data_IF_850732502101
#
_entry.id   IF_850732502101
#
_cell.length_a   1.000
_cell.length_b   1.000
_cell.length_c   1.000
_cell.angle_alpha   90.00
_cell.angle_beta   90.00
_cell.angle_gamma   90.00
#
_symmetry.space_group_name_H-M   'P 1'
#
loop_
_entity.id
_entity.type
_entity.pdbx_description
1 polymer ?
#
# COMPACT_ATOMS: atom_id res chain seq x y z
N UNK A 1 8.18 -24.10 47.45
CA UNK A 1 8.18 -24.22 46.19
C UNK A 1 9.86 -24.35 45.95
N UNK A 2 10.60 -25.01 45.00
CA UNK A 2 11.66 -24.67 44.38
C UNK A 2 11.78 -23.76 43.69
N UNK A 3 12.96 -23.29 43.92
CA UNK A 3 13.15 -21.86 42.99
C UNK A 3 13.73 -22.54 41.68
N UNK A 4 13.12 -21.98 40.30
CA UNK A 4 13.10 -21.81 39.11
C UNK A 4 14.86 -21.97 38.68
N UNK A 5 15.46 -23.04 38.41
CA UNK A 5 16.63 -23.01 37.80
C UNK A 5 16.64 -22.23 36.40
N UNK A 6 17.99 -20.96 36.64
CA UNK A 6 18.02 -19.79 35.18
C UNK A 6 18.55 -20.97 33.93
N UNK A 7 18.49 -21.10 32.83
CA UNK A 7 19.23 -21.86 31.87
C UNK A 7 20.16 -20.96 31.33
N UNK A 8 20.82 -22.27 31.10
CA UNK A 8 23.12 -21.96 31.28
C UNK A 8 22.91 -20.45 29.83
N UNK A 9 24.31 -20.04 30.24
CA UNK A 9 24.44 -18.53 29.03
C UNK A 9 24.90 -19.17 27.52
N UNK A 10 24.04 -18.63 27.34
CA UNK A 10 23.67 -19.32 25.59
C UNK A 10 24.69 -17.87 24.26
N UNK A 11 25.93 -18.52 23.82
CA UNK A 11 26.00 -17.96 23.29
C UNK A 11 25.19 -17.66 21.72
N UNK A 12 25.31 -16.01 21.60
CA UNK A 12 25.00 -16.18 20.26
C UNK A 12 25.46 -16.30 18.84
N UNK A 13 25.33 -16.53 17.60
CA UNK A 13 25.72 -16.23 16.04
C UNK A 13 25.57 -14.81 16.03
N UNK A 14 26.86 -14.76 15.36
CA UNK A 14 27.13 -13.41 14.85
C UNK A 14 25.46 -12.57 14.21
N UNK A 15 24.89 -11.57 14.07
CA UNK A 15 23.94 -10.72 13.57
C UNK A 15 22.55 -11.68 13.56
N UNK A 16 22.08 -12.35 14.58
CA UNK A 16 20.63 -13.14 14.45
C UNK A 16 20.25 -12.33 15.99
N UNK A 17 18.80 -11.95 15.22
CA UNK A 17 17.59 -11.76 16.27
C UNK A 17 17.00 -12.81 17.46
N UNK A 18 17.10 -12.52 18.53
CA UNK A 18 16.86 -13.95 19.09
C UNK A 18 15.42 -13.38 20.21
N UNK A 19 13.93 -13.72 19.81
CA UNK A 19 12.87 -13.17 20.47
C UNK A 19 13.13 -14.12 22.10
N UNK A 20 12.92 -12.87 23.05
CA UNK A 20 13.20 -13.97 24.30
C UNK A 20 12.33 -13.43 25.34
N UNK A 21 11.35 -13.65 26.07
CA UNK A 21 10.18 -13.43 26.90
C UNK A 21 9.05 -14.05 26.34
N UNK A 22 7.77 -13.74 26.63
CA UNK A 22 6.27 -14.38 26.35
C UNK A 22 6.02 -14.13 24.60
N UNK A 23 5.90 -15.15 24.37
CA UNK A 23 4.98 -14.83 23.19
C UNK A 23 3.65 -13.72 22.87
N UNK A 24 4.19 -12.23 22.25
CA UNK A 24 3.48 -10.92 22.34
C UNK A 24 3.64 -9.83 22.74
N UNK A 25 4.94 -10.24 23.47
CA UNK A 25 5.95 -9.06 24.75
C UNK A 25 6.68 -8.18 23.55
N UNK A 26 6.74 -8.69 22.17
CA UNK A 26 8.09 -7.94 21.08
C UNK A 26 8.98 -7.76 21.48
N UNK A 27 9.79 -8.60 22.48
CA UNK A 27 11.34 -8.32 22.92
C UNK A 27 12.08 -9.21 22.55
N UNK A 28 12.88 -8.16 21.88
CA UNK A 28 14.56 -9.43 20.54
C UNK A 28 15.55 -9.23 21.58
N UNK A 29 16.21 -10.04 21.75
CA UNK A 29 17.52 -10.07 22.29
C UNK A 29 18.92 -9.72 20.93
N UNK A 30 19.40 -8.68 20.09
CA UNK A 30 19.79 -8.16 19.17
C UNK A 30 21.18 -8.36 19.71
N UNK A 31 22.40 -7.91 18.70
CA UNK A 31 23.45 -7.60 18.42
C UNK A 31 23.67 -5.99 17.85
N UNK A 32 24.37 -5.22 18.95
CA UNK A 32 24.53 -4.15 18.02
C UNK A 32 25.48 -3.91 17.49
N UNK A 33 25.52 -2.64 16.52
CA UNK A 33 26.61 -2.37 15.84
C UNK A 33 28.29 -2.48 16.14
N UNK A 34 28.18 -2.32 17.45
CA UNK A 34 29.88 -3.02 17.67
C UNK A 34 29.53 -4.60 18.20
N UNK A 35 28.66 -5.31 18.06
CA UNK A 35 29.22 -6.60 18.05
C UNK A 35 28.44 -7.27 19.80
N UNK A 36 28.36 -6.22 20.53
CA UNK A 36 27.39 -6.50 21.82
C UNK A 36 26.29 -6.92 21.97
N UNK A 37 25.24 -7.42 22.59
CA UNK A 37 24.03 -7.73 23.02
C UNK A 37 23.54 -6.81 23.49
N UNK A 38 22.54 -6.52 22.85
CA UNK A 38 21.58 -5.55 23.51
C UNK A 38 20.33 -6.02 23.40
N UNK A 39 19.19 -5.40 24.87
CA UNK A 39 18.09 -5.61 24.76
C UNK A 39 17.50 -4.64 23.83
N UNK A 40 16.55 -5.29 22.87
CA UNK A 40 15.44 -4.20 22.44
C UNK A 40 14.20 -4.75 22.25
N UNK A 41 13.21 -3.82 23.32
CA UNK A 41 11.80 -3.94 23.24
C UNK A 41 11.20 -3.10 22.12
N UNK A 42 10.28 -3.39 21.00
CA UNK A 42 9.64 -3.19 20.18
C UNK A 42 8.17 -3.30 20.51
N UNK A 43 7.64 -2.70 21.05
CA UNK A 43 6.12 -3.15 21.08
C UNK A 43 5.47 -2.30 19.99
N UNK A 44 5.42 -3.14 18.37
CA UNK A 44 5.44 -2.43 17.54
C UNK A 44 3.60 -2.48 17.64
N UNK A 45 2.84 -1.77 17.48
CA UNK A 45 1.90 -1.64 16.94
C UNK A 45 1.48 -0.91 15.67
N UNK A 46 1.88 -1.48 14.73
CA UNK A 46 1.41 -1.72 13.53
C UNK A 46 2.63 -2.22 12.09
N UNK A 47 4.21 -2.06 12.57
CA UNK A 47 5.27 -2.86 11.30
C UNK A 47 6.00 -3.75 11.65
N UNK A 48 5.52 -4.57 11.40
CA UNK A 48 6.57 -6.13 11.04
C UNK A 48 7.89 -5.74 10.58
N UNK A 49 8.79 -5.14 10.66
CA UNK A 49 10.36 -5.83 10.41
C UNK A 49 11.02 -5.16 11.33
N UNK A 50 12.64 -5.55 10.86
CA UNK A 50 13.91 -5.27 11.50
C UNK A 50 14.62 -3.98 10.76
N UNK A 51 14.48 -3.38 9.84
CA UNK A 51 14.80 -1.95 9.46
C UNK A 51 14.38 -0.76 10.24
N UNK A 52 12.92 -0.94 11.06
CA UNK A 52 12.58 -0.25 11.80
C UNK A 52 13.33 -0.52 12.88
N UNK A 53 13.27 -1.73 13.70
CA UNK A 53 14.17 -1.61 14.66
C UNK A 53 15.87 -0.87 14.56
N UNK A 54 16.19 -1.13 13.22
CA UNK A 54 17.55 -0.31 12.97
C UNK A 54 17.79 1.01 13.23
N UNK A 55 16.36 1.80 12.49
CA UNK A 55 16.51 3.19 12.57
C UNK A 55 15.55 3.49 13.95
N UNK A 56 14.87 3.04 14.87
CA UNK A 56 14.64 3.03 16.33
C UNK A 56 15.80 3.01 16.89
N UNK A 57 16.48 1.82 17.14
CA UNK A 57 17.96 2.16 17.80
C UNK A 57 18.44 3.18 17.38
N UNK A 58 18.75 3.85 16.14
CA UNK A 58 19.77 4.59 15.92
C UNK A 58 18.75 6.04 16.48
N UNK A 59 17.63 6.11 16.34
CA UNK A 59 16.97 7.37 16.95
C UNK A 59 16.80 7.25 18.13
N UNK A 60 17.04 6.27 19.10
CA UNK A 60 16.62 6.26 20.80
C UNK A 60 18.09 6.28 20.75
N UNK A 61 19.28 5.96 20.01
CA UNK A 61 20.86 6.07 20.31
C UNK A 61 20.85 7.80 20.23
N UNK A 62 20.19 8.31 19.37
CA UNK A 62 20.66 9.88 19.00
C UNK A 62 19.78 10.73 19.94
N UNK A 63 18.77 9.87 20.72
CA UNK A 63 17.90 11.06 21.44
C UNK A 63 18.27 10.47 22.58
N UNK A 64 19.15 9.78 23.46
CA UNK A 64 20.08 9.62 24.26
C UNK A 64 18.94 9.22 25.67
N UNK A 65 18.40 8.16 25.16
CA UNK A 65 16.81 7.03 26.11
C UNK A 65 17.32 6.09 26.33
N UNK A 66 18.65 5.50 26.77
CA UNK A 66 19.12 4.32 26.66
C UNK A 66 18.09 4.01 28.49
N UNK A 67 17.65 2.90 28.41
CA UNK A 67 16.98 2.55 29.62
C UNK A 67 15.57 2.87 29.98
N UNK A 68 14.74 4.03 28.62
CA UNK A 68 13.87 4.79 28.72
C UNK A 68 12.50 4.46 27.43
N UNK A 69 11.48 4.26 28.06
CA UNK A 69 10.44 4.42 26.73
C UNK A 69 10.20 5.20 26.22
N UNK A 70 10.30 5.55 24.91
CA UNK A 70 10.08 6.43 23.99
C UNK A 70 8.79 6.14 22.75
N UNK A 71 8.32 7.71 22.78
CA UNK A 71 7.02 7.13 21.88
C UNK A 71 7.65 7.72 20.20
N UNK A 72 7.48 7.13 19.11
CA UNK A 72 8.41 7.80 17.67
C UNK A 72 6.96 8.30 17.11
N UNK A 73 6.60 9.60 17.15
CA UNK A 73 5.81 10.73 16.88
C UNK A 73 5.31 10.08 15.30
N UNK A 74 6.54 9.66 13.98
CA UNK A 74 6.17 9.88 13.37
C UNK A 74 5.40 7.64 12.58
N UNK A 75 5.96 7.41 13.22
CA UNK A 75 5.56 5.63 13.47
C UNK A 75 4.34 5.30 14.57
N UNK A 76 4.50 5.69 15.56
CA UNK A 76 3.31 5.64 16.79
C UNK A 76 3.63 4.44 17.48
N UNK A 77 5.27 4.05 17.32
CA UNK A 77 5.69 2.74 18.18
C UNK A 77 6.31 3.04 19.35
N UNK A 78 6.28 2.31 20.87
CA UNK A 78 6.79 2.26 21.70
C UNK A 78 7.95 1.83 21.79
N UNK A 79 9.60 2.35 21.70
CA UNK A 79 10.63 1.87 21.49
C UNK A 79 11.41 1.96 22.96
N UNK A 80 12.11 0.45 23.52
CA UNK A 80 12.84 0.78 24.52
C UNK A 80 13.56 -0.29 24.10
N UNK A 81 15.42 0.67 24.56
CA UNK A 81 16.43 0.17 24.10
C UNK A 81 17.67 -0.23 25.88
N UNK A 82 18.06 -1.43 26.13
CA UNK A 82 18.95 -1.28 26.86
C UNK A 82 20.25 -2.35 26.62
N UNK A 83 21.74 -1.78 26.96
CA UNK A 83 22.65 -2.11 26.50
C UNK A 83 23.01 -3.15 27.91
N UNK A 84 23.00 -4.49 27.56
CA UNK A 84 23.17 -5.53 28.58
C UNK A 84 24.09 -5.90 29.30
N UNK A 85 25.04 -4.94 28.02
CA UNK A 85 26.53 -5.50 28.53
C UNK A 85 27.21 -4.28 29.51
N UNK A 86 26.49 -3.30 30.05
CA UNK A 86 26.17 -2.50 31.28
C UNK A 86 25.48 -3.15 32.52
N UNK A 87 25.23 -4.39 32.43
CA UNK A 87 24.44 -4.59 33.23
C UNK A 87 25.44 -5.93 34.23
N UNK A 88 25.60 -6.28 35.33
CA UNK A 88 25.93 -7.75 36.11
C UNK A 88 25.74 -8.67 34.98
N UNK A 89 26.72 -9.90 35.33
CA UNK A 89 26.21 -11.16 34.47
C UNK A 89 24.86 -11.43 35.37
N UNK A 90 24.27 -12.15 34.17
CA UNK A 90 22.67 -12.54 34.42
C UNK A 90 21.61 -11.42 34.20
N UNK A 91 21.85 -9.81 33.99
CA UNK A 91 21.36 -8.93 33.79
C UNK A 91 20.31 -8.56 32.48
N UNK A 92 20.05 -9.98 32.19
CA UNK A 92 18.69 -9.96 30.34
C UNK A 92 17.17 -9.48 31.77
N UNK A 93 17.28 -10.91 32.37
CA UNK A 93 16.31 -10.68 33.93
C UNK A 93 15.89 -9.43 34.07
N UNK A 94 17.04 -8.85 34.61
CA UNK A 94 16.60 -7.50 35.36
C UNK A 94 16.10 -6.62 34.09
N UNK A 95 16.74 -6.12 32.94
CA UNK A 95 16.24 -5.86 31.95
C UNK A 95 15.09 -5.65 31.46
N UNK A 96 14.61 -6.93 31.24
CA UNK A 96 13.15 -7.32 30.91
C UNK A 96 12.03 -6.78 31.99
N UNK A 97 12.87 -7.09 33.27
CA UNK A 97 11.59 -6.85 34.42
C UNK A 97 11.36 -5.06 34.78
N UNK A 98 12.78 -4.59 34.39
CA UNK A 98 12.65 -3.13 34.01
C UNK A 98 12.16 -2.63 33.16
N UNK A 99 11.96 -2.75 31.55
CA UNK A 99 11.11 -3.01 30.65
C UNK A 99 9.82 -3.01 31.24
N UNK A 100 9.04 -4.03 31.62
CA UNK A 100 8.33 -4.47 32.28
C UNK A 100 7.43 -3.69 32.88
N UNK A 101 8.23 -3.40 33.80
CA UNK A 101 7.90 -2.21 34.85
C UNK A 101 8.12 -1.03 34.54
N UNK A 102 8.39 -0.08 33.66
CA UNK A 102 8.28 0.95 33.14
C UNK A 102 6.99 0.96 31.88
N UNK A 103 7.08 -0.30 31.11
CA UNK A 103 5.08 -0.95 30.69
C UNK A 103 4.20 -0.59 31.14
N UNK A 104 4.58 -1.05 32.35
CA UNK A 104 3.51 -1.25 33.89
C UNK A 104 3.24 0.09 34.34
N UNK A 105 4.19 1.23 34.76
CA UNK A 105 4.48 2.26 35.28
C UNK A 105 3.88 3.09 33.67
N UNK A 106 4.48 3.02 32.40
CA UNK A 106 3.88 3.71 31.50
C UNK A 106 2.53 3.64 31.28
N UNK A 107 1.79 2.38 31.30
CA UNK A 107 0.68 1.71 31.53
C UNK A 107 -0.33 2.65 32.46
N UNK A 108 0.00 2.01 33.85
CA UNK A 108 -0.82 3.17 35.01
C UNK A 108 -0.47 4.59 34.79
N UNK A 109 0.07 5.45 34.53
CA UNK A 109 0.12 7.04 34.56
C UNK A 109 -0.60 7.18 33.06
N UNK A 110 -0.24 6.54 32.09
CA UNK A 110 -1.38 6.28 31.14
C UNK A 110 -2.72 5.95 30.81
N UNK A 111 -3.37 5.11 32.48
CA UNK A 111 -4.19 4.48 32.67
C UNK A 111 -4.97 3.52 31.60
N UNK A 112 -3.74 3.04 31.37
CA UNK A 112 -4.15 1.28 30.57
C UNK A 112 -4.41 0.52 31.73
N UNK A 113 -4.80 -0.18 31.45
CA UNK A 113 -5.19 -1.32 32.39
C UNK A 113 -4.33 -2.53 32.10
N UNK A 114 -3.76 -3.61 32.47
CA UNK A 114 -3.33 -4.63 32.26
C UNK A 114 -3.96 -5.38 31.26
N UNK A 115 -3.99 -5.80 30.22
CA UNK A 115 -4.31 -6.89 29.16
C UNK A 115 -4.56 -7.90 29.55
N UNK A 116 -5.53 -8.44 30.10
CA UNK A 116 -5.99 -9.67 30.69
C UNK A 116 -5.36 -10.70 29.76
N UNK A 117 -4.41 -11.44 30.35
CA UNK A 117 -3.65 -12.47 29.41
C UNK A 117 -5.25 -13.99 28.84
N UNK A 118 -5.61 -13.20 27.60
CA UNK A 118 -6.57 -13.82 26.83
C UNK A 118 -5.95 -15.03 26.14
N UNK A 119 -6.67 -15.87 26.97
CA UNK A 119 -6.56 -17.66 25.87
C UNK A 119 -6.98 -17.69 24.24
N UNK A 120 -5.57 -17.76 23.58
CA UNK A 120 -6.38 -17.04 22.00
C UNK A 120 -7.51 -16.99 21.60
N UNK A 121 -8.15 -16.41 21.69
CA UNK A 121 -9.75 -15.82 21.44
C UNK A 121 -9.59 -15.65 19.26
N UNK A 122 -10.89 -16.77 19.72
CA UNK A 122 -11.40 -16.83 17.82
C UNK A 122 -11.46 -15.42 17.24
N UNK A 123 -10.64 -14.51 16.68
CA UNK A 123 -10.53 -12.96 15.58
C UNK A 123 -11.76 -13.13 15.77
N UNK A 124 -12.97 -13.50 15.59
CA UNK A 124 -14.04 -12.91 15.39
C UNK A 124 -15.10 -12.34 16.54
N UNK A 125 -14.43 -13.33 18.06
CA UNK A 125 -14.39 -12.84 19.42
C UNK A 125 -13.19 -12.01 20.09
N UNK A 126 -12.02 -11.24 19.08
CA UNK A 126 -11.68 -9.88 19.20
C UNK A 126 -11.63 -8.94 18.29
N UNK A 127 -12.41 -9.16 17.63
CA UNK A 127 -13.28 -7.80 16.81
C UNK A 127 -14.61 -7.69 17.43
N UNK A 128 -15.25 -8.68 18.04
CA UNK A 128 -16.69 -8.16 19.18
C UNK A 128 -16.33 -7.82 20.41
N UNK A 129 -15.37 -8.23 20.68
CA UNK A 129 -14.43 -7.18 21.91
C UNK A 129 -14.04 -5.90 21.77
N UNK A 130 -13.61 -5.65 20.90
CA UNK A 130 -13.35 -4.44 20.01
C UNK A 130 -14.54 -3.71 19.86
N UNK A 131 -15.64 -3.92 19.20
CA UNK A 131 -17.07 -3.72 19.14
C UNK A 131 -17.55 -3.21 20.96
N UNK A 132 -17.58 -4.27 21.47
CA UNK A 132 -17.85 -4.11 23.14
C UNK A 132 -17.22 -2.79 23.33
N UNK A 133 -16.17 -2.81 23.38
CA UNK A 133 -15.31 -1.71 24.07
C UNK A 133 -15.37 -0.34 23.51
N UNK A 134 -15.80 -0.48 22.38
CA UNK A 134 -15.75 0.40 21.42
C UNK A 134 -17.53 1.64 21.79
N UNK A 135 -18.35 0.38 22.29
CA UNK A 135 -19.90 0.49 22.54
C UNK A 135 -19.96 1.22 23.84
N UNK A 136 -18.72 1.35 24.65
CA UNK A 136 -18.76 1.78 26.00
C UNK A 136 -17.87 2.99 25.96
N UNK A 137 -16.97 3.51 24.72
CA UNK A 137 -16.44 4.89 24.30
C UNK A 137 -16.96 5.36 24.02
N UNK A 138 -17.22 7.06 24.52
CA UNK A 138 -17.85 8.11 23.90
C UNK A 138 -16.87 9.02 23.26
N UNK A 139 -17.07 9.68 21.95
CA UNK A 139 -16.44 10.38 20.81
C UNK A 139 -15.54 11.40 21.90
N UNK A 140 -15.58 12.11 22.85
CA UNK A 140 -14.83 12.54 23.14
C UNK A 140 -14.00 12.20 23.96
N UNK A 141 -13.86 11.36 24.70
CA UNK A 141 -12.22 10.06 25.33
C UNK A 141 -11.55 9.39 24.29
N UNK A 142 -12.47 9.55 23.00
CA UNK A 142 -11.40 9.50 21.65
C UNK A 142 -10.83 10.34 20.99
N UNK A 143 -10.89 11.62 21.19
CA UNK A 143 -10.44 12.86 20.13
C UNK A 143 -8.89 12.95 20.87
N UNK A 144 -8.21 13.14 19.56
CA UNK A 144 -6.97 13.45 19.65
C UNK A 144 -6.38 14.72 19.69
N UNK A 145 -6.87 15.63 19.47
CA UNK A 145 -6.95 17.17 19.60
C UNK A 145 -7.59 18.01 20.63
N UNK A 146 -8.11 17.66 21.84
CA UNK A 146 -9.00 18.18 22.61
C UNK A 146 -8.24 18.36 24.09
N UNK A 147 -8.05 18.95 25.18
CA UNK A 147 -7.40 19.81 26.18
C UNK A 147 -8.33 17.92 27.24
N UNK A 148 -8.51 17.38 26.31
CA UNK A 148 -8.97 16.09 27.86
C UNK A 148 -8.98 14.81 26.51
N UNK A 149 -7.85 14.88 25.88
CA UNK A 149 -7.71 13.74 24.82
C UNK A 149 -6.79 13.25 25.75
N UNK A 150 -7.17 11.98 26.96
CA UNK A 150 -6.45 11.51 27.35
C UNK A 150 -5.65 9.26 26.79
N UNK A 151 -4.73 9.70 27.54
CA UNK A 151 -3.92 8.25 26.76
C UNK A 151 -4.76 6.92 26.15
N UNK A 152 -5.41 6.63 26.76
CA UNK A 152 -6.88 6.01 26.67
C UNK A 152 -6.85 5.84 25.09
N UNK A 153 -7.00 7.05 24.38
CA UNK A 153 -7.45 7.31 22.45
C UNK A 153 -6.38 6.70 22.14
N UNK A 154 -4.95 6.77 22.22
CA UNK A 154 -3.94 6.54 21.82
C UNK A 154 -3.86 5.06 21.60
N UNK A 155 -4.29 4.31 23.11
CA UNK A 155 -4.13 3.02 23.16
C UNK A 155 -4.92 2.16 22.47
N UNK A 156 -6.25 2.82 22.25
CA UNK A 156 -7.09 2.18 21.98
C UNK A 156 -7.06 1.99 20.12
N UNK A 157 -6.64 3.18 19.40
CA UNK A 157 -5.80 3.14 18.46
C UNK A 157 -4.95 1.69 18.48
N UNK A 158 -4.13 1.82 18.91
CA UNK A 158 -2.94 1.16 18.97
C UNK A 158 -3.10 -0.41 19.24
N UNK A 159 -4.24 -0.77 19.76
CA UNK A 159 -5.26 -1.83 20.20
C UNK A 159 -5.93 -2.36 19.02
N UNK A 160 -6.44 -1.24 18.38
CA UNK A 160 -7.75 -1.72 16.93
C UNK A 160 -6.27 -2.10 15.80
N UNK A 161 -5.37 -1.48 15.84
CA UNK A 161 -4.33 -1.46 15.07
C UNK A 161 -3.42 -2.53 15.21
N UNK A 162 -3.43 -3.03 15.72
CA UNK A 162 -2.77 -4.64 16.34
C UNK A 162 -3.27 -5.47 16.12
N UNK A 163 -5.15 -5.43 16.22
CA UNK A 163 -5.75 -6.65 16.32
C UNK A 163 -6.53 -6.28 14.95
N UNK A 164 -6.36 -5.23 14.13
CA UNK A 164 -6.86 -5.72 12.82
C UNK A 164 -5.36 -6.31 11.84
N UNK A 165 -3.99 -5.95 12.35
CA UNK A 165 -3.17 -6.73 12.09
C UNK A 165 -3.14 -8.16 12.42
N UNK A 166 -3.57 -8.60 13.29
CA UNK A 166 -3.87 -9.55 13.84
C UNK A 166 -4.89 -10.87 13.23
N UNK A 167 -5.95 -9.99 13.01
CA UNK A 167 -7.39 -10.87 11.88
C UNK A 167 -6.42 -11.02 10.77
N UNK A 168 -5.90 -9.27 10.25
CA UNK A 168 -5.46 -9.77 8.82
C UNK A 168 -4.01 -10.47 8.51
N UNK A 169 -2.51 -10.10 9.28
CA UNK A 169 -1.60 -10.54 8.91
C UNK A 169 -1.46 -12.01 10.06
N UNK A 170 -1.88 -12.52 10.73
CA UNK A 170 -1.92 -14.19 11.69
C UNK A 170 -2.81 -14.88 11.51
N UNK A 171 -4.08 -14.95 11.45
CA UNK A 171 -4.90 -16.24 11.75
C UNK A 171 -6.01 -16.27 10.32
N UNK A 172 -5.92 -16.97 9.20
CA UNK A 172 -7.04 -17.08 8.75
C UNK A 172 -6.10 -18.31 7.78
N UNK A 173 -6.72 -19.56 8.44
CA UNK A 173 -7.16 -20.36 7.16
C UNK A 173 -8.19 -20.51 6.96
N UNK A 174 -9.43 -19.62 7.01
CA UNK A 174 -10.46 -19.10 7.29
C UNK A 174 -10.82 -17.91 6.47
N UNK A 175 -10.85 -17.54 4.81
CA UNK A 175 -11.22 -16.20 4.17
C UNK A 175 -11.87 -15.46 4.66
N UNK A 176 -11.77 -14.01 5.28
CA UNK A 176 -12.63 -13.03 5.94
C UNK A 176 -13.70 -12.97 5.39
N UNK A 177 -14.94 -13.07 5.45
CA UNK A 177 -16.33 -12.76 5.26
C UNK A 177 -16.93 -11.51 4.72
N UNK A 178 -17.23 -11.61 3.80
CA UNK A 178 -17.78 -9.58 3.70
C UNK A 178 -18.60 -8.94 4.65
N UNK A 179 -19.54 -9.81 5.71
CA UNK A 179 -20.54 -9.59 6.46
C UNK A 179 -20.02 -9.18 7.61
N UNK A 180 -18.66 -10.11 7.85
CA UNK A 180 -17.83 -9.53 9.03
C UNK A 180 -17.27 -8.26 8.93
N UNK A 181 -16.54 -8.01 7.88
CA UNK A 181 -15.90 -6.87 7.77
C UNK A 181 -16.40 -5.99 7.44
N UNK A 182 -17.88 -5.49 6.83
CA UNK A 182 -18.77 -4.83 6.78
C UNK A 182 -19.81 -4.76 8.32
N UNK A 183 -20.03 -5.41 9.07
CA UNK A 183 -20.28 -5.15 11.00
C UNK A 183 -18.94 -4.49 11.04
N UNK A 184 -18.14 -5.32 11.21
CA UNK A 184 -17.03 -3.85 11.77
C UNK A 184 -16.47 -2.89 11.35
N UNK A 185 -16.99 -2.31 10.32
CA UNK A 185 -16.85 -0.98 9.98
C UNK A 185 -18.15 0.12 10.12
N UNK A 186 -19.43 -0.88 10.48
CA UNK A 186 -20.03 -0.12 10.88
C UNK A 186 -20.13 0.32 12.43
N UNK A 187 -19.72 -0.77 13.31
CA UNK A 187 -19.45 -0.69 14.49
C UNK A 187 -17.91 0.51 14.80
N UNK A 188 -17.16 0.41 13.97
CA UNK A 188 -16.19 1.74 14.03
C UNK A 188 -16.57 3.22 13.36
N UNK A 189 -17.49 3.25 12.28
CA UNK A 189 -18.36 4.57 12.30
C UNK A 189 -19.16 4.54 13.55
N UNK A 190 -19.81 3.52 14.39
CA UNK A 190 -21.00 4.59 15.05
C UNK A 190 -19.76 4.72 16.37
N UNK A 191 -18.96 4.13 17.05
CA UNK A 191 -17.76 5.24 17.78
C UNK A 191 -16.81 5.69 17.73
N UNK A 192 -16.13 5.63 16.37
CA UNK A 192 -14.97 6.61 15.94
C UNK A 192 -15.66 7.51 15.42
N UNK A 193 -16.63 8.43 15.07
CA UNK A 193 -17.29 8.94 13.78
C UNK A 193 -16.57 9.93 13.85
N UNK A 194 -16.11 10.60 12.62
CA UNK A 194 -15.16 11.42 12.24
C UNK A 194 -13.34 11.78 12.66
N UNK A 195 -13.00 10.70 13.86
CA UNK A 195 -11.73 10.92 14.29
C UNK A 195 -10.62 10.68 13.50
N UNK A 196 -9.77 10.93 13.67
CA UNK A 196 -8.42 10.06 12.58
C UNK A 196 -8.24 9.02 12.86
N UNK A 197 -8.78 8.13 14.11
CA UNK A 197 -8.56 6.45 14.34
C UNK A 197 -9.26 6.37 13.37
N UNK A 198 -10.90 6.35 13.36
CA UNK A 198 -11.62 6.00 13.10
C UNK A 198 -11.19 6.30 11.20
N UNK A 199 -10.71 6.92 11.06
CA UNK A 199 -10.62 7.08 9.38
C UNK A 199 -9.26 6.00 8.88
N UNK A 200 -8.20 6.21 9.85
CA UNK A 200 -7.18 5.00 9.48
C UNK A 200 -7.97 3.75 9.78
N UNK A 201 -8.81 3.15 10.32
CA UNK A 201 -9.26 1.70 10.76
C UNK A 201 -10.06 1.62 9.71
N UNK A 202 -11.09 2.57 9.37
CA UNK A 202 -12.14 2.37 7.96
C UNK A 202 -11.22 1.92 6.89
N UNK A 203 -10.11 2.52 6.46
CA UNK A 203 -9.22 2.36 5.59
C UNK A 203 -9.01 0.96 5.23
N UNK A 204 -8.17 0.61 6.07
CA UNK A 204 -7.57 -0.64 6.69
C UNK A 204 -9.06 -1.89 6.30
N UNK A 205 -9.71 -1.80 7.36
CA UNK A 205 -10.76 -2.17 6.68
C UNK A 205 -11.69 -2.43 5.02
N UNK A 206 -11.65 -0.91 4.20
CA UNK A 206 -12.17 -1.02 3.66
C UNK A 206 -11.38 -1.64 2.18
N UNK A 207 -9.61 -1.71 2.96
CA UNK A 207 -9.14 -2.26 1.66
C UNK A 207 -9.61 -3.62 1.97
N UNK A 208 -9.44 -4.52 2.92
CA UNK A 208 -9.60 -5.90 3.51
C UNK A 208 -11.10 -6.02 2.51
N UNK A 209 -12.47 -5.19 2.93
CA UNK A 209 -13.35 -5.31 2.03
C UNK A 209 -13.32 -5.11 0.47
N UNK A 210 -12.91 -4.64 -0.09
CA UNK A 210 -12.54 -4.71 -1.70
C UNK A 210 -11.69 -5.69 -1.85
N UNK A 211 -10.47 -6.16 -1.40
CA UNK A 211 -9.70 -7.44 -1.50
C UNK A 211 -10.98 -8.22 -1.42
N UNK A 212 -11.53 -8.98 -0.22
CA UNK A 212 -12.93 -10.11 -0.63
C UNK A 212 -13.60 -9.95 -1.67
N UNK A 213 -13.98 -8.63 -1.74
CA UNK A 213 -15.18 -8.74 -3.05
C UNK A 213 -14.07 -8.65 -4.07
N UNK A 214 -13.34 -8.05 -4.88
CA UNK A 214 -12.24 -8.79 -5.67
C UNK A 214 -12.02 -9.65 -6.08
N UNK A 215 -11.47 -10.63 -4.80
CA UNK A 215 -11.60 -11.82 -5.13
C UNK A 215 -12.63 -13.11 -5.85
N UNK A 216 -13.88 -12.27 -5.19
CA UNK A 216 -14.87 -13.24 -5.54
C UNK A 216 -15.70 -12.90 -6.83
N UNK A 217 -15.34 -11.93 -7.35
CA UNK A 217 -15.73 -11.17 -9.11
C UNK A 217 -14.92 -11.24 -9.65
N UNK A 218 -13.36 -11.69 -9.61
CA UNK A 218 -12.76 -11.56 -10.72
C UNK A 218 -12.87 -12.72 -11.35
N UNK A 219 -13.16 -12.83 -12.55
CA UNK A 219 -12.63 -14.51 -13.37
C UNK A 219 -11.62 -15.12 -12.98
N UNK A 220 -11.36 -16.30 -12.98
CA UNK A 220 -10.22 -17.00 -12.75
C UNK A 220 -9.08 -16.71 -13.27
N UNK A 221 -8.17 -16.53 -14.25
CA UNK A 221 -7.65 -16.37 -15.27
C UNK A 221 -6.52 -15.36 -14.56
N UNK A 222 -7.31 -14.76 -13.49
CA UNK A 222 -6.93 -13.10 -13.05
C UNK A 222 -7.46 -13.37 -11.81
N UNK A 223 -7.80 -14.57 -10.78
CA UNK A 223 -7.58 -14.72 -9.47
C UNK A 223 -6.18 -15.15 -9.26
N UNK A 224 -5.29 -14.39 -7.88
CA UNK A 224 -4.35 -14.50 -7.67
C UNK A 224 -4.45 -16.02 -6.34
N UNK A 225 -3.35 -16.86 -6.32
CA UNK A 225 -3.61 -18.36 -5.57
C UNK A 225 -3.79 -17.50 -3.39
N UNK A 226 -3.25 -16.84 -3.68
CA UNK A 226 -3.74 -15.85 -2.51
C UNK A 226 -3.95 -14.39 -2.16
N UNK A 227 -5.32 -13.99 -3.32
CA UNK A 227 -5.85 -12.88 -3.78
C UNK A 227 -5.60 -11.90 -2.28
N UNK A 228 -6.03 -12.13 -1.02
CA UNK A 228 -6.11 -11.49 0.28
C UNK A 228 -4.74 -11.28 0.72
N UNK A 229 -3.56 -11.83 -0.09
CA UNK A 229 -2.16 -11.30 0.27
C UNK A 229 -1.53 -10.41 -0.94
N UNK A 230 -2.13 -10.83 -2.51
CA UNK A 230 -1.46 -10.35 -3.12
C UNK A 230 -2.28 -9.66 -4.12
N UNK A 231 -3.33 -8.93 -3.64
CA UNK A 231 -4.25 -8.22 -4.76
C UNK A 231 -4.00 -6.68 -4.79
N UNK A 232 -2.98 -6.20 -3.32
CA UNK A 232 -2.97 -4.62 -3.70
C UNK A 232 -1.20 -4.83 -4.54
N UNK A 233 -0.69 -5.18 -4.85
CA UNK A 233 0.68 -5.34 -5.86
C UNK A 233 0.13 -5.36 -7.62
N UNK A 234 -1.15 -5.36 -7.35
CA UNK A 234 -1.63 -5.06 -8.96
C UNK A 234 -1.71 -4.16 -8.93
N UNK A 235 -1.19 -2.68 -8.02
CA UNK A 235 -1.74 -1.40 -8.25
C UNK A 235 -0.43 -0.45 -7.25
N UNK A 236 0.63 -1.59 -7.62
CA UNK A 236 1.51 -1.13 -7.28
C UNK A 236 3.33 -0.97 -8.14
N UNK A 237 4.08 0.16 -8.02
CA UNK A 237 5.32 -0.30 -8.89
C UNK A 237 6.16 -1.37 -8.47
N UNK A 238 6.42 -2.74 -8.80
CA UNK A 238 7.58 -3.29 -8.45
C UNK A 238 8.38 -2.72 -7.83
N UNK A 239 9.06 -1.70 -8.23
CA UNK A 239 9.96 -1.19 -7.81
C UNK A 239 9.63 -1.35 -5.74
N UNK A 240 8.43 -0.99 -5.50
CA UNK A 240 8.03 -0.32 -4.17
C UNK A 240 7.93 -1.38 -3.61
N UNK A 241 7.60 -2.88 -4.29
CA UNK A 241 7.34 -3.66 -3.04
C UNK A 241 8.42 -4.38 -2.03
N UNK A 242 9.53 -3.62 -2.11
CA UNK A 242 10.31 -3.98 -1.21
C UNK A 242 10.50 -2.55 -0.55
N UNK A 243 9.17 -2.04 -0.16
CA UNK A 243 9.58 -0.56 0.56
C UNK A 243 8.84 -1.22 2.05
N UNK A 244 9.30 -0.89 2.91
CA UNK A 244 9.18 -1.13 4.37
C UNK A 244 7.58 -1.16 4.76
N UNK A 245 6.85 -0.36 4.09
CA UNK A 245 5.27 -0.03 4.02
C UNK A 245 4.88 -1.36 3.30
N UNK A 246 5.45 -2.10 2.89
CA UNK A 246 5.07 -3.36 1.88
C UNK A 246 3.52 -2.57 1.32
N UNK A 247 2.83 -3.86 1.29
CA UNK A 247 1.17 -3.62 0.55
C UNK A 247 0.37 -1.96 0.79
N UNK A 248 1.21 -1.29 1.57
CA UNK A 248 0.74 0.01 2.70
C UNK A 248 1.24 1.45 1.84
N UNK A 249 2.38 0.91 0.66
CA UNK A 249 3.29 1.92 0.13
C UNK A 249 2.36 3.21 0.16
N UNK A 250 1.54 3.08 -0.72
CA UNK A 250 0.73 4.12 -1.35
C UNK A 250 -0.20 4.34 -0.77
N UNK A 251 -0.85 4.18 0.67
CA UNK A 251 -1.46 4.42 1.53
C UNK A 251 -1.05 6.28 2.63
N UNK A 252 -0.21 6.65 2.33
CA UNK A 252 0.24 7.86 1.99
C UNK A 252 -1.04 8.71 1.19
N UNK A 253 -1.64 8.08 0.65
CA UNK A 253 -3.17 8.80 0.04
C UNK A 253 -4.36 7.79 0.80
N UNK A 254 -4.64 7.92 1.87
CA UNK A 254 -5.79 7.53 2.41
C UNK A 254 -6.74 6.60 1.69
N UNK A 255 -7.09 5.49 1.26
CA UNK A 255 -7.61 5.17 0.58
C UNK A 255 -7.65 4.63 -1.10
N UNK A 256 -6.14 4.74 -1.38
CA UNK A 256 -5.63 4.61 -2.59
C UNK A 256 -5.90 3.03 -3.36
N UNK A 257 -5.66 2.11 -2.59
CA UNK A 257 -6.15 0.67 -2.75
C UNK A 257 -7.29 0.39 -2.75
N UNK A 258 -8.47 0.43 -1.75
CA UNK A 258 -9.21 0.48 -1.90
C UNK A 258 -10.03 0.88 -3.32
N UNK A 259 -9.45 2.19 -3.41
CA UNK A 259 -9.99 2.51 -4.64
C UNK A 259 -9.98 2.23 -5.91
N UNK A 260 -8.32 1.36 -5.76
CA UNK A 260 -7.66 0.63 -6.89
C UNK A 260 -8.59 -0.65 -7.03
N UNK A 261 -9.02 -1.32 -5.98
CA UNK A 261 -9.62 -2.11 -6.01
C UNK A 261 -11.64 -2.38 -6.26
N UNK A 262 -12.03 -1.25 -5.63
CA UNK A 262 -13.45 -0.79 -6.37
C UNK A 262 -13.23 -1.12 -7.97
N UNK A 263 -12.34 0.20 -8.19
CA UNK A 263 -12.23 0.51 -9.70
C UNK A 263 -11.87 -0.88 -10.38
N UNK A 264 -10.79 -1.78 -10.01
CA UNK A 264 -11.53 -2.93 -10.66
C UNK A 264 -12.19 -3.90 -10.87
N UNK A 265 -13.00 -4.34 -9.75
CA UNK A 265 -14.17 -4.87 -9.54
C UNK A 265 -15.86 -4.08 -11.02
N UNK A 266 -15.03 -2.78 -10.75
CA UNK A 266 -16.15 -2.25 -11.55
C UNK A 266 -16.02 -2.60 -13.26
N UNK A 267 -14.35 -2.88 -13.48
CA UNK A 267 -14.08 -3.09 -14.57
C UNK A 267 -14.55 -4.46 -14.81
N UNK A 268 -14.37 -5.17 -13.86
CA UNK A 268 -14.95 -7.10 -13.98
C UNK A 268 -16.24 -6.67 -14.27
N UNK A 269 -17.40 -5.97 -13.70
CA UNK A 269 -18.59 -5.73 -14.24
C UNK A 269 -18.73 -5.38 -15.54
N UNK A 270 -17.74 -5.05 -16.41
CA UNK A 270 -18.38 -4.78 -17.77
C UNK A 270 -18.22 -6.00 -18.79
N UNK A 271 -17.52 -7.04 -18.20
CA UNK A 271 -17.11 -8.23 -18.78
C UNK A 271 -17.01 -7.76 -20.37
N UNK A 272 -17.44 -8.76 -21.02
CA UNK A 272 -16.59 -7.93 -22.82
C UNK A 272 -17.20 -6.57 -23.38
N UNK A 273 -17.67 -5.65 -22.66
CA UNK A 273 -18.12 -4.25 -22.87
C UNK A 273 -17.15 -4.09 -23.55
N UNK A 274 -16.60 -3.02 -24.36
CA UNK A 274 -15.01 -2.36 -24.59
C UNK A 274 -15.23 -1.05 -23.45
N UNK A 275 -13.71 -0.77 -23.17
CA UNK A 275 -13.56 0.29 -22.60
C UNK A 275 -13.86 1.80 -23.71
N UNK A 276 -15.04 2.73 -23.41
CA UNK A 276 -15.11 3.78 -23.93
C UNK A 276 -15.20 5.09 -22.81
N UNK A 277 -14.73 6.30 -23.54
CA UNK A 277 -13.88 7.42 -22.60
C UNK A 277 -14.96 7.46 -21.31
N UNK A 278 -16.55 7.10 -21.87
CA UNK A 278 -17.25 7.00 -20.18
C UNK A 278 -17.01 6.42 -19.06
N UNK A 279 -16.67 5.17 -19.53
CA UNK A 279 -16.38 4.19 -18.50
C UNK A 279 -14.61 4.37 -17.96
N UNK A 280 -13.43 5.25 -18.49
CA UNK A 280 -12.26 5.50 -18.37
C UNK A 280 -12.79 6.34 -17.23
N UNK A 281 -13.53 7.26 -17.37
CA UNK A 281 -13.44 8.36 -16.60
C UNK A 281 -14.01 8.16 -15.22
N UNK A 282 -14.70 6.76 -15.42
CA UNK A 282 -15.78 6.29 -14.03
C UNK A 282 -14.97 5.89 -13.37
N UNK A 283 -13.64 4.75 -13.93
CA UNK A 283 -12.78 4.20 -13.35
C UNK A 283 -11.87 5.50 -12.81
N UNK A 284 -11.85 6.09 -13.36
CA UNK A 284 -10.49 7.62 -12.70
C UNK A 284 -11.56 7.70 -11.50
N UNK A 285 -12.38 8.23 -11.64
CA UNK A 285 -13.38 8.86 -10.42
C UNK A 285 -13.31 7.61 -8.91
N UNK A 286 -13.55 6.58 -9.66
CA UNK A 286 -13.95 5.42 -8.53
C UNK A 286 -12.73 5.71 -8.08
N UNK A 287 -11.49 4.98 -8.37
CA UNK A 287 -10.32 5.04 -8.48
C UNK A 287 -9.62 5.92 -7.13
N UNK A 288 -9.89 7.33 -7.57
CA UNK A 288 -9.72 8.69 -6.68
C UNK A 288 -10.82 8.77 -5.29
N UNK A 289 -12.03 8.31 -5.25
CA UNK A 289 -13.14 8.94 -4.74
C UNK A 289 -13.27 9.16 -3.37
N UNK A 290 -12.00 8.58 -3.05
CA UNK A 290 -12.05 7.86 -1.28
C UNK A 290 -10.48 8.60 -0.93
N UNK A 291 -9.74 8.76 -2.01
CA UNK A 291 -8.63 8.99 -1.58
C UNK A 291 -8.17 10.62 -1.46
N UNK A 292 -8.93 10.90 -2.01
CA UNK A 292 -9.42 12.22 -2.22
C UNK A 292 -9.80 13.24 -1.01
N UNK A 293 -10.68 12.52 -0.37
CA UNK A 293 -11.45 13.46 1.03
C UNK A 293 -10.00 13.38 2.23
N UNK A 294 -9.21 12.75 2.01
CA UNK A 294 -8.46 12.57 3.31
C UNK A 294 -6.89 12.97 2.87
N UNK A 295 -7.00 14.05 1.47
CA UNK A 295 -5.31 14.50 1.29
C UNK A 295 -5.62 16.10 2.25
N UNK A 296 -4.17 16.61 2.39
CA UNK A 296 -4.44 18.27 2.74
C UNK A 296 -4.57 18.84 1.81
N UNK A 297 -5.40 20.17 1.64
CA UNK A 297 -5.57 21.24 1.05
C UNK A 297 -5.10 21.51 -0.46
N UNK A 298 -3.40 21.25 -0.71
CA UNK A 298 -2.82 21.40 -1.54
C UNK A 298 -2.61 19.97 -2.37
N UNK A 299 -3.47 19.27 -1.73
CA UNK A 299 -3.37 17.90 -3.00
C UNK A 299 -4.83 18.02 -2.85
N UNK A 300 -6.08 18.07 -2.14
CA UNK A 300 -7.03 17.84 -2.70
C UNK A 300 -7.64 19.27 -4.02
N UNK A 301 -6.47 20.01 -4.32
CA UNK A 301 -6.69 20.40 -5.58
C UNK A 301 -6.13 19.76 -6.77
N UNK A 302 -5.40 18.43 -6.26
CA UNK A 302 -4.80 17.65 -7.42
C UNK A 302 -6.29 16.80 -8.21
N UNK A 303 -6.53 16.05 -7.11
CA UNK A 303 -7.54 15.07 -7.33
C UNK A 303 -8.85 15.53 -7.72
N UNK A 304 -8.75 16.00 -8.97
CA UNK A 304 -10.46 16.26 -9.41
C UNK A 304 -10.77 15.10 -10.18
N UNK A 305 -12.31 14.71 -10.11
CA UNK A 305 -13.54 13.73 -10.37
C UNK A 305 -13.44 14.59 -12.11
N UNK A 306 -13.31 13.55 -12.92
CA UNK A 306 -13.70 14.02 -14.09
C UNK A 306 -12.86 14.28 -15.37
N UNK A 307 -12.48 14.28 -16.48
CA UNK A 307 -11.47 14.70 -17.57
C UNK A 307 -10.98 16.46 -17.14
N UNK A 308 -9.76 16.58 -16.90
CA UNK A 308 -8.84 17.77 -16.51
C UNK A 308 -9.60 18.78 -17.28
N UNK A 309 -9.46 20.38 -17.04
CA UNK A 309 -9.65 21.26 -17.89
C UNK A 309 -8.29 22.26 -18.05
N UNK A 310 -7.49 21.72 -16.70
CA UNK A 310 -6.13 22.75 -16.73
C UNK A 310 -4.96 22.24 -17.12
N UNK A 311 -3.93 22.97 -17.28
CA UNK A 311 -2.79 22.38 -17.75
C UNK A 311 -1.48 20.99 -16.36
N UNK A 312 -1.04 20.37 -16.76
CA UNK A 312 -0.36 19.07 -15.79
C UNK A 312 0.95 19.35 -16.49
N UNK A 313 2.13 19.01 -16.09
CA UNK A 313 3.09 18.83 -16.22
C UNK A 313 3.73 17.75 -14.83
N UNK A 314 4.80 17.10 -15.49
CA UNK A 314 5.71 16.26 -14.84
C UNK A 314 7.43 15.95 -15.34
N UNK A 315 7.95 15.89 -14.91
CA UNK A 315 9.58 15.14 -15.92
C UNK A 315 9.80 14.00 -16.06
N UNK A 316 10.41 14.08 -16.72
CA UNK A 316 10.93 13.49 -18.00
C UNK A 316 12.50 12.92 -17.32
N UNK A 317 12.81 11.92 -16.70
CA UNK A 317 13.73 10.84 -16.37
C UNK A 317 14.39 9.78 -17.15
N UNK A 318 15.55 10.49 -18.04
CA UNK A 318 15.92 9.81 -18.85
C UNK A 318 16.72 8.26 -17.84
N UNK A 319 16.77 6.79 -19.01
CA UNK A 319 16.52 5.92 -18.23
C UNK A 319 15.27 4.93 -17.13
N UNK A 320 13.98 5.82 -16.88
CA UNK A 320 13.27 5.72 -16.41
C UNK A 320 11.94 5.78 -16.82
N UNK A 321 11.07 7.37 -16.85
CA UNK A 321 10.16 7.24 -17.78
C UNK A 321 10.54 7.37 -19.05
N UNK A 322 11.89 7.57 -19.73
CA UNK A 322 12.00 8.47 -20.75
C UNK A 322 13.19 7.84 -21.23
N UNK A 323 13.09 7.10 -22.81
CA UNK A 323 14.16 7.14 -23.75
C UNK A 323 14.12 7.52 -24.68
N UNK A 324 15.93 8.18 -25.34
CA UNK A 324 16.18 8.12 -26.79
C UNK A 324 15.20 7.62 -27.76
N UNK A 325 14.90 6.22 -28.08
CA UNK A 325 14.07 5.98 -28.57
C UNK A 325 12.52 6.33 -28.56
N UNK A 326 12.09 6.79 -27.12
CA UNK A 326 10.75 6.73 -26.92
C UNK A 326 10.57 8.21 -27.02
N UNK A 327 11.08 9.45 -27.31
CA UNK A 327 11.48 10.67 -27.77
C UNK A 327 11.05 10.61 -29.21
N UNK A 328 12.25 9.55 -29.75
CA UNK A 328 12.05 10.12 -31.51
C UNK A 328 10.87 9.35 -32.05
N UNK A 329 10.37 8.28 -31.19
CA UNK A 329 9.12 8.01 -31.68
C UNK A 329 7.83 8.76 -31.39
N UNK A 330 7.94 9.31 -30.48
CA UNK A 330 6.62 10.84 -30.21
C UNK A 330 7.13 11.62 -31.35
N UNK A 331 8.03 12.27 -31.04
CA UNK A 331 8.04 12.75 -32.58
C UNK A 331 8.14 12.89 -33.17
N UNK A 332 8.31 11.80 -33.59
CA UNK A 332 7.52 11.11 -35.54
C UNK A 332 6.08 10.74 -35.46
N UNK A 333 5.79 10.85 -34.00
CA UNK A 333 3.88 10.29 -34.29
C UNK A 333 3.19 11.68 -34.98
N UNK A 334 1.85 11.50 -34.75
CA UNK A 334 0.79 12.34 -35.30
C UNK A 334 0.77 13.43 -34.12
N UNK A 335 1.07 12.55 -32.74
CA UNK A 335 0.63 13.50 -31.64
C UNK A 335 1.43 14.76 -31.28
N UNK A 336 2.34 14.31 -32.20
CA UNK A 336 3.68 15.69 -31.92
C UNK A 336 2.93 16.82 -32.64
N UNK A 337 3.17 18.40 -32.04
CA UNK A 337 2.71 18.91 -32.86
C UNK A 337 0.89 19.06 -32.68
N UNK A 338 0.27 18.69 -32.26
CA UNK A 338 -0.90 19.07 -32.66
C UNK A 338 -1.86 20.10 -31.34
N UNK A 339 -0.58 20.54 -30.58
CA UNK A 339 -0.46 21.61 -28.98
C UNK A 339 -1.27 20.62 -28.20
N UNK A 340 -1.46 19.74 -27.95
CA UNK A 340 -1.95 18.85 -26.79
C UNK A 340 -0.57 18.38 -25.95
N UNK A 341 0.30 18.28 -26.23
CA UNK A 341 1.32 17.87 -25.58
C UNK A 341 2.57 18.78 -26.20
N UNK A 342 3.36 18.94 -24.77
CA UNK A 342 5.06 19.99 -25.56
C UNK A 342 5.33 19.14 -24.05
N UNK A 343 6.53 18.74 -25.13
CA UNK A 343 7.86 18.15 -24.44
C UNK A 343 8.91 19.38 -25.03
N UNK A 344 9.46 19.85 -23.54
CA UNK A 344 10.86 20.86 -23.48
C UNK A 344 11.50 20.73 -22.27
N UNK A 345 12.41 21.43 -21.69
CA UNK A 345 12.90 22.08 -21.04
C UNK A 345 12.08 22.71 -19.76
N UNK A 346 12.22 22.39 -18.64
CA UNK A 346 11.15 22.67 -17.59
C UNK A 346 11.41 24.06 -17.09
N UNK A 347 10.50 24.95 -16.84
CA UNK A 347 11.27 26.13 -15.82
C UNK A 347 12.25 26.30 -15.06
N UNK A 348 12.87 27.20 -15.58
CA UNK A 348 14.19 27.21 -14.28
C UNK A 348 15.04 26.36 -14.65
N UNK A 349 15.13 25.83 -16.23
CA UNK A 349 16.35 24.31 -16.46
C UNK A 349 16.23 23.21 -15.39
N UNK A 350 14.94 22.65 -15.29
CA UNK A 350 15.11 22.00 -14.10
C UNK A 350 15.17 20.19 -15.24
N UNK A 351 15.46 19.74 -16.24
CA UNK A 351 15.19 19.08 -17.13
C UNK A 351 14.36 19.06 -18.06
N UNK A 352 14.10 17.95 -18.84
CA UNK A 352 12.75 17.29 -19.65
C UNK A 352 11.80 17.75 -18.92
N UNK A 353 10.64 17.99 -19.20
CA UNK A 353 9.34 17.69 -19.18
C UNK A 353 8.45 17.14 -19.97
N UNK A 354 7.79 16.67 -19.99
CA UNK A 354 5.91 16.31 -20.73
C UNK A 354 5.41 17.48 -19.90
N UNK A 355 4.69 17.89 -20.65
CA UNK A 355 3.40 18.98 -20.48
C UNK A 355 2.42 18.74 -21.45
N UNK A 356 0.96 18.63 -20.42
CA UNK A 356 -0.38 18.02 -21.31
C UNK A 356 -0.61 19.49 -21.12
N UNK A 357 -1.04 20.67 -21.92
CA UNK A 357 -1.56 21.87 -22.47
C UNK A 357 -2.81 21.70 -22.19
N UNK A 358 -3.37 22.85 -21.09
CA UNK A 358 -5.04 23.11 -20.89
C UNK A 358 -5.72 23.06 -22.09
N UNK A 359 -6.82 21.91 -21.95
CA UNK A 359 -8.32 21.96 -22.73
C UNK A 359 -9.33 21.78 -22.10
N UNK A 360 -10.67 21.93 -22.66
CA UNK A 360 -11.73 22.04 -22.03
C UNK A 360 -12.21 20.45 -21.66
N UNK A 361 -12.14 20.26 -20.44
CA UNK A 361 -12.64 18.52 -20.24
C UNK A 361 -13.58 18.36 -21.25
N UNK A 362 -14.16 18.32 -22.26
CA UNK A 362 -15.19 18.17 -23.58
C UNK A 362 -14.24 17.44 -24.13
N UNK A 363 -12.99 18.19 -24.79
CA UNK A 363 -12.10 17.91 -25.93
C UNK A 363 -11.34 16.57 -24.79
N UNK A 364 -10.58 16.89 -23.84
CA UNK A 364 -10.59 15.63 -23.57
C UNK A 364 -11.11 14.07 -23.39
N UNK A 365 -12.12 14.83 -23.21
CA UNK A 365 -13.44 13.55 -23.31
C UNK A 365 -13.30 12.80 -24.78
N UNK A 366 -13.78 13.35 -25.48
CA UNK A 366 -13.22 13.39 -27.03
C UNK A 366 -12.14 12.70 -27.55
N UNK A 367 -11.02 13.50 -26.95
CA UNK A 367 -9.08 12.71 -27.14
C UNK A 367 -9.41 11.07 -26.86
N UNK A 368 -10.09 11.06 -25.92
CA UNK A 368 -10.17 9.59 -24.98
C UNK A 368 -10.49 8.97 -25.99
N UNK A 369 -11.93 9.21 -26.32
CA UNK A 369 -12.93 8.71 -27.43
C UNK A 369 -11.91 8.18 -28.79
N UNK A 370 -11.84 9.44 -29.26
CA UNK A 370 -10.83 9.18 -30.26
C UNK A 370 -9.68 8.13 -30.46
N UNK A 371 -8.65 7.98 -29.14
CA UNK A 371 -7.38 7.14 -28.70
C UNK A 371 -8.16 5.66 -28.71
N UNK A 372 -9.07 5.52 -27.51
CA UNK A 372 -9.78 4.52 -27.52
C UNK A 372 -10.09 3.35 -28.74
N UNK A 373 -11.29 4.36 -29.97
CA UNK A 373 -11.58 3.92 -30.92
C UNK A 373 -10.28 3.94 -32.03
N UNK A 374 -9.54 4.27 -32.42
CA UNK A 374 -8.19 4.25 -33.11
C UNK A 374 -7.20 2.59 -32.95
N UNK A 375 -7.47 2.12 -31.24
CA UNK A 375 -6.96 1.35 -30.72
C UNK A 375 -7.59 -0.13 -31.57
N UNK A 376 -9.75 0.36 -30.80
CA UNK A 376 -10.51 -0.84 -31.71
C UNK A 376 -10.25 -1.10 -32.93
N UNK A 377 -10.48 -0.36 -33.66
CA UNK A 377 -9.79 -0.13 -35.03
C UNK A 377 -8.67 -1.11 -35.66
N UNK A 378 -7.72 -0.84 -34.81
CA UNK A 378 -6.25 -1.46 -35.34
C UNK A 378 -6.29 -3.05 -34.93
N UNK A 379 -6.57 -3.22 -33.60
CA UNK A 379 -7.25 -4.55 -33.00
C UNK A 379 -8.61 -5.68 -34.47
N UNK A 380 -9.17 -4.53 -34.63
CA UNK A 380 -10.10 -5.51 -35.63
C UNK A 380 -9.10 -5.48 -37.08
N UNK A 381 -7.82 -4.81 -37.78
CA UNK A 381 -7.44 -5.04 -38.77
C UNK A 381 -6.51 -6.48 -38.35
N UNK A 382 -5.99 -7.26 -36.97
CA UNK A 382 -5.19 -7.41 -36.85
C UNK A 382 -5.63 -9.45 -37.34
N UNK A 383 -5.50 -9.55 -38.20
CA UNK A 383 -5.55 -10.96 -38.79
C UNK A 383 -5.32 -12.09 -37.36
N UNK A 384 -5.93 -13.14 -36.89
CA UNK A 384 -6.00 -13.77 -35.98
C UNK A 384 -4.68 -14.57 -35.62
N UNK A 385 -4.50 -15.63 -37.43
CA UNK A 385 -3.93 -16.02 -37.94
C UNK A 385 -2.68 -15.76 -38.67
N UNK A 386 -2.16 -14.69 -38.38
CA UNK A 386 -1.04 -13.63 -38.33
C UNK A 386 0.00 -14.48 -37.72
N UNK A 387 1.67 -14.74 -38.17
CA UNK A 387 2.30 -15.02 -37.08
C UNK A 387 2.89 -14.28 -35.85
N UNK A 388 2.98 -13.32 -36.04
CA UNK A 388 2.85 -11.98 -35.15
C UNK A 388 2.12 -11.70 -34.67
N UNK A 389 0.63 -12.19 -34.59
CA UNK A 389 -1.00 -11.15 -34.06
C UNK A 389 -0.61 -11.14 -32.76
N UNK A 390 0.06 -11.75 -31.60
CA UNK A 390 0.16 -11.85 -30.35
C UNK A 390 0.80 -10.41 -30.05
N UNK A 391 1.93 -10.41 -30.62
CA UNK A 391 2.99 -9.32 -31.02
C UNK A 391 2.50 -7.66 -31.15
N UNK A 392 1.75 -7.74 -32.22
CA UNK A 392 0.73 -6.84 -32.88
C UNK A 392 -0.26 -6.08 -31.77
N UNK A 393 -0.99 -7.20 -31.14
CA UNK A 393 -2.05 -6.81 -30.96
C UNK A 393 -1.85 -5.90 -28.96
N UNK A 394 -0.55 -6.70 -28.47
CA UNK A 394 0.41 -5.84 -27.21
C UNK A 394 0.72 -4.63 -28.06
N UNK A 395 1.67 -4.47 -28.89
CA UNK A 395 2.14 -2.88 -29.15
C UNK A 395 0.64 -2.18 -29.93
N UNK A 396 -0.05 -2.88 -30.16
CA UNK A 396 -1.76 -1.87 -29.82
C UNK A 396 -2.35 -1.27 -29.37
N UNK A 397 -2.40 -1.88 -27.78
CA UNK A 397 -2.57 -1.93 -26.54
C UNK A 397 -1.45 -0.90 -25.89
N UNK A 398 -0.22 -0.92 -25.97
CA UNK A 398 1.02 -0.19 -25.78
C UNK A 398 0.77 1.41 -26.05
N UNK A 399 0.30 1.42 -27.60
CA UNK A 399 0.32 2.48 -28.23
C UNK A 399 -0.87 3.28 -27.56
N UNK A 400 -2.27 2.74 -27.06
CA UNK A 400 -3.60 3.14 -26.57
C UNK A 400 -2.97 3.79 -25.10
N UNK A 401 -2.33 2.73 -24.76
CA UNK A 401 -2.09 3.54 -23.05
C UNK A 401 -0.90 4.40 -22.94
N UNK A 402 -0.10 4.18 -23.99
CA UNK A 402 0.82 5.56 -24.31
C UNK A 402 0.06 6.86 -24.46
N UNK A 403 -0.62 6.49 -25.42
CA UNK A 403 -1.55 8.52 -25.92
C UNK A 403 -2.53 8.51 -25.08
N UNK A 404 -2.94 7.75 -24.03
CA UNK A 404 -4.29 8.18 -22.79
C UNK A 404 -2.53 9.19 -21.73
N UNK A 405 -2.12 8.18 -21.41
CA UNK A 405 -1.18 8.56 -20.32
C UNK A 405 -0.35 10.03 -20.74
N UNK A 406 -0.01 9.99 -22.18
CA UNK A 406 1.06 10.94 -22.26
C UNK A 406 -0.15 12.50 -22.82
N UNK A 407 -1.55 12.21 -23.02
CA UNK A 407 -2.13 13.41 -23.17
C UNK A 407 -2.84 13.96 -21.57
N UNK A 408 -2.33 13.26 -20.42
CA UNK A 408 -2.77 12.80 -19.23
C UNK A 408 -4.59 13.09 -19.21
N UNK A 409 -5.21 13.05 -19.32
CA UNK A 409 -6.83 13.57 -19.52
C UNK A 409 -7.36 13.60 -17.87
N UNK A 410 -6.54 13.37 -17.03
CA UNK A 410 -6.94 13.46 -16.20
C UNK A 410 -5.93 14.46 -15.00
N UNK A 411 -6.84 15.29 -14.09
CA UNK A 411 -5.56 16.13 -13.62
C UNK A 411 -4.53 15.53 -12.87
N UNK A 412 -5.05 14.12 -11.99
CA UNK A 412 -4.07 13.29 -11.43
C UNK A 412 -4.17 12.07 -11.73
N UNK A 413 -3.82 10.96 -10.84
CA UNK A 413 -4.13 9.41 -11.06
C UNK A 413 -4.27 8.68 -12.56
N UNK A 414 -3.62 9.72 -13.81
CA UNK A 414 -3.83 9.00 -14.87
C UNK A 414 -2.67 7.38 -15.23
N UNK A 415 -1.45 7.29 -13.74
CA UNK A 415 -0.78 6.18 -14.30
C UNK A 415 -1.57 5.31 -13.31
N UNK A 416 -2.53 5.65 -12.43
CA UNK A 416 -3.06 4.86 -11.42
C UNK A 416 -4.23 3.94 -12.62
N UNK A 417 -5.08 4.92 -13.44
CA UNK A 417 -5.83 4.54 -14.41
C UNK A 417 -5.76 3.72 -15.61
N UNK A 418 -4.39 4.35 -16.14
CA UNK A 418 -4.01 4.10 -17.32
C UNK A 418 -3.17 2.73 -17.01
N UNK A 419 -2.15 3.03 -16.40
CA UNK A 419 -1.03 1.79 -15.88
C UNK A 419 -1.53 0.85 -15.78
N UNK A 420 -2.62 0.85 -14.41
CA UNK A 420 -3.01 -0.38 -14.17
C UNK A 420 -3.88 -0.74 -14.17
N UNK A 421 -5.30 0.03 -14.10
CA UNK A 421 -6.79 -0.24 -14.48
C UNK A 421 -6.95 -0.72 -16.08
N UNK A 422 -6.45 0.30 -16.55
CA UNK A 422 -7.30 0.45 -18.57
C UNK A 422 -6.22 -0.47 -19.07
N UNK A 423 -4.69 -0.58 -18.92
CA UNK A 423 -4.24 -1.67 -19.07
C UNK A 423 -4.41 -3.19 -19.39
N UNK A 424 -4.65 -3.28 -17.68
CA UNK A 424 -5.01 -4.59 -17.28
C UNK A 424 -6.54 -5.17 -18.20
N UNK A 425 -7.47 -4.29 -18.21
CA UNK A 425 -8.75 -4.38 -18.73
C UNK A 425 -8.45 -4.79 -20.18
N UNK A 426 -7.67 -3.90 -21.17
CA UNK A 426 -7.51 -4.51 -22.52
C UNK A 426 -6.51 -5.71 -22.57
N UNK A 427 -5.52 -5.98 -21.55
CA UNK A 427 -5.21 -7.15 -21.77
C UNK A 427 -6.28 -8.14 -21.44
N UNK A 428 -7.21 -8.32 -20.46
CA UNK A 428 -8.10 -9.24 -20.60
C UNK A 428 -9.09 -9.11 -21.87
N UNK A 429 -9.31 -8.27 -22.31
CA UNK A 429 -10.01 -8.13 -23.84
C UNK A 429 -9.65 -9.02 -24.69
N UNK A 430 -8.34 -9.09 -24.38
CA UNK A 430 -6.82 -10.06 -25.06
C UNK A 430 -6.98 -11.61 -25.25
N UNK A 431 -7.46 -11.66 -24.00
CA UNK A 431 -7.63 -12.73 -23.42
C UNK A 431 -6.24 -13.33 -22.59
N UNK A 432 -5.26 -12.37 -22.70
CA UNK A 432 -4.07 -12.40 -21.93
C UNK A 432 -3.77 -12.04 -20.34
N UNK A 433 -2.85 -12.73 -19.90
CA UNK A 433 -2.85 -12.35 -18.55
C UNK A 433 -2.55 -10.70 -18.01
N UNK A 434 -2.90 -10.72 -16.64
CA UNK A 434 -2.18 -9.10 -16.02
C UNK A 434 -1.11 -9.30 -16.44
N UNK A 435 -0.75 -7.76 -16.04
CA UNK A 435 1.07 -7.54 -16.01
C UNK A 435 1.02 -6.68 -14.49
N UNK A 436 2.13 -6.75 -14.20
CA UNK A 436 2.69 -6.30 -12.63
C UNK A 436 3.35 -5.22 -13.19
N UNK A 437 3.46 -4.28 -13.43
CA UNK A 437 5.03 -3.38 -13.87
C UNK A 437 5.62 -3.33 -13.18
N UNK A 438 7.03 -2.74 -13.04
CA UNK A 438 7.62 -2.96 -11.83
C UNK A 438 8.10 -0.97 -12.01
N UNK A 439 7.88 -0.12 -12.94
CA UNK A 439 7.46 1.09 -13.24
C UNK A 439 6.66 1.39 -14.32
N UNK A 440 5.14 1.75 -13.91
CA UNK A 440 4.08 1.99 -15.09
C UNK A 440 4.61 3.27 -15.53
N UNK A 441 5.09 4.24 -15.21
CA UNK A 441 5.44 5.40 -16.05
C UNK A 441 6.14 5.27 -16.85
N UNK A 442 6.87 3.85 -17.75
CA UNK A 442 7.34 3.95 -18.62
C UNK A 442 5.94 4.05 -19.89
N UNK A 443 5.14 4.35 -20.33
CA UNK A 443 4.24 5.10 -20.80
C UNK A 443 4.42 6.27 -20.99
N UNK A 444 4.98 6.81 -20.61
CA UNK A 444 5.16 8.46 -20.74
C UNK A 444 5.85 8.68 -21.84
N UNK A 445 7.18 8.32 -21.58
CA UNK A 445 8.21 8.62 -23.18
C UNK A 445 9.42 7.30 -23.52
N UNK A 446 9.39 6.43 -22.66
CA UNK A 446 9.58 4.98 -23.49
C UNK A 446 9.21 4.70 -24.97
N UNK A 447 10.17 3.99 -25.75
CA UNK A 447 9.55 3.21 -27.17
C UNK A 447 8.15 2.30 -27.09
N UNK A 448 7.60 1.84 -27.74
CA UNK A 448 7.00 1.27 -28.15
C UNK A 448 7.06 -0.56 -27.74
N UNK A 449 8.70 -0.96 -28.40
CA UNK A 449 8.70 -1.55 -28.23
C UNK A 449 9.87 -2.00 -26.11
N UNK A 450 10.22 -1.07 -26.11
CA UNK A 450 10.65 -1.33 -24.58
C UNK A 450 9.42 -1.67 -23.40
N UNK A 451 8.10 -1.02 -23.82
CA UNK A 451 6.88 -1.06 -23.02
C UNK A 451 6.19 -2.23 -23.05
N UNK A 452 6.16 -2.70 -24.56
CA UNK A 452 6.29 -4.32 -24.48
C UNK A 452 6.69 -5.08 -23.49
N UNK A 453 8.28 -5.31 -23.88
CA UNK A 453 9.03 -6.10 -22.87
C UNK A 453 8.70 -5.58 -21.32
N UNK A 454 8.20 -4.36 -21.09
CA UNK A 454 7.62 -3.77 -19.56
C UNK A 454 6.62 -4.77 -19.53
N UNK A 455 5.67 -4.45 -19.89
CA UNK A 455 4.30 -5.55 -19.93
C UNK A 455 4.35 -6.64 -20.13
N UNK A 456 5.26 -7.92 -20.76
CA UNK A 456 5.82 -9.02 -20.74
C UNK A 456 6.87 -9.44 -19.49
N UNK A 457 7.49 -8.54 -19.07
CA UNK A 457 8.16 -8.75 -17.48
C UNK A 457 7.06 -9.00 -16.75
N UNK A 458 5.96 -7.69 -16.80
CA UNK A 458 4.96 -7.39 -15.32
C UNK A 458 3.90 -8.77 -16.04
N UNK A 459 3.65 -9.43 -16.67
CA UNK A 459 3.13 -10.85 -17.07
C UNK A 459 3.34 -11.88 -16.21
N UNK A 460 5.41 -12.31 -16.53
CA UNK A 460 6.13 -13.13 -15.70
C UNK A 460 5.74 -12.65 -13.91
N UNK A 461 5.61 -11.40 -13.72
CA UNK A 461 5.83 -11.13 -12.10
C UNK A 461 4.37 -11.75 -11.77
N UNK A 462 3.27 -11.47 -12.57
CA UNK A 462 2.03 -11.87 -12.03
C UNK A 462 2.06 -13.16 -12.01
N UNK A 463 2.30 -13.80 -13.14
CA UNK A 463 2.15 -15.47 -12.85
C UNK A 463 3.33 -16.08 -11.52
N UNK A 464 4.14 -15.51 -11.45
CA UNK A 464 4.86 -15.59 -10.18
C UNK A 464 4.05 -15.53 -8.88
N UNK A 465 3.31 -14.16 -9.15
CA UNK A 465 2.03 -14.20 -7.81
C UNK A 465 1.11 -15.12 -7.83
N UNK A 466 0.66 -15.45 -8.80
CA UNK A 466 -0.29 -16.84 -9.12
C UNK A 466 0.19 -18.29 -8.38
N UNK A 467 1.73 -18.64 -8.84
CA UNK A 467 2.12 -19.32 -8.71
C UNK A 467 2.41 -19.48 -7.30
N UNK A 468 2.96 -18.46 -6.36
CA UNK A 468 3.32 -18.34 -5.55
C UNK A 468 2.58 -19.10 -4.28
N UNK A 469 2.70 -20.54 -3.88
CA UNK A 469 2.12 -20.67 -2.77
C UNK A 469 2.74 -20.23 -2.12
N UNK A 470 1.97 -19.88 -0.58
CA UNK A 470 2.67 -19.34 0.51
C UNK A 470 3.45 -20.32 1.13
N UNK A 471 4.67 -19.68 1.41
CA UNK A 471 5.57 -20.71 1.83
C UNK A 471 5.49 -20.54 3.08
N UNK A 472 5.85 -21.84 3.52
CA UNK A 472 5.00 -22.20 5.08
C UNK A 472 6.40 -21.34 5.82
N UNK A 473 5.86 -19.91 6.08
CA UNK A 473 7.29 -19.32 7.19
C UNK A 473 8.32 -18.80 7.02
N UNK A 474 8.41 -18.60 5.33
CA UNK A 474 9.30 -17.43 5.15
C UNK A 474 9.48 -15.93 5.58
N UNK A 475 9.90 -15.54 6.43
CA UNK A 475 9.65 -14.25 6.86
C UNK A 475 11.27 -13.79 5.91
N UNK A 476 10.41 -12.31 5.56
CA UNK A 476 11.62 -11.40 4.87
C UNK A 476 11.95 -10.47 5.92
#
# INVERSE_FOLDING_TARGET
>A
MPAATLPAPVRMEAGRARCVGEPGEGLLLVEGPDGRPELVAAIAGMVGRRASIDRLCDAVARSGLEGTVAVDPLTDVLAYREPLHRLPAGGAGEAIDRFRGQLAWARQHCGLPAMPRIPAPDPVHALAALHGLFAHCTPRELSVRGPGSGPQATDLLNAVSCLLFEVLALRAPAQPQEAVLARLRDDVDAVLPGTAAGLVIRNAIAIALETVRTRDTLPEPYRLAHHDAWACYLFMDASDWSSELGRHHFENELGYMAGCLQALRRLASLGDAPLTAATLMEIHDVAIGKSFRRAPEPMQDRFQTGYRSKEVSFALMDGRNCSAAGLAEFFASPEAGTGWITVGEGEGGGGLQLKANAMPSLDCERKADEILAAYYRQLGAIEGSAPDAEAMRIAALVRCCQSLDRHHLFADANIRTIGYLCMNKLLWDLGMEPAVLEYPKVFDMCSVAEVVDAVRRGQQRFRALRQAVQRPGCGH
#
